data_IF_329402286333
#
_entry.id   IF_329402286333
#
_cell.length_a   1.000
_cell.length_b   1.000
_cell.length_c   1.000
_cell.angle_alpha   90.00
_cell.angle_beta   90.00
_cell.angle_gamma   90.00
#
_symmetry.space_group_name_H-M   'P 1'
#
loop_
_entity.id
_entity.type
_entity.pdbx_description
1 polymer ?
#
# COMPACT_ATOMS: atom_id res chain seq x y z
N UNK A 1 29.35 -9.50 12.25
CA UNK A 1 27.67 -8.69 12.77
C UNK A 1 28.03 -8.19 14.31
N UNK A 2 27.85 -7.14 14.70
CA UNK A 2 28.23 -7.01 15.77
C UNK A 2 26.82 -7.68 16.35
N UNK A 3 26.82 -7.76 17.62
CA UNK A 3 25.67 -8.44 18.47
C UNK A 3 25.23 -7.59 19.04
N UNK A 4 23.54 -7.71 19.86
CA UNK A 4 22.94 -6.65 19.95
C UNK A 4 23.52 -5.73 21.06
N UNK A 5 23.80 -6.31 22.12
CA UNK A 5 24.79 -5.60 23.40
C UNK A 5 25.82 -4.68 22.61
N UNK A 6 27.30 -5.48 21.66
CA UNK A 6 27.78 -4.30 20.90
C UNK A 6 27.24 -2.91 20.06
N UNK A 7 25.74 -3.32 19.47
CA UNK A 7 25.13 -2.12 18.99
C UNK A 7 24.53 -1.20 19.83
N UNK A 8 24.34 -1.45 20.83
CA UNK A 8 23.61 -1.24 22.56
C UNK A 8 24.81 -0.15 22.72
N UNK A 9 25.86 -0.66 23.50
CA UNK A 9 27.09 -0.36 24.10
C UNK A 9 27.89 0.95 22.77
N UNK A 10 27.62 0.79 21.91
CA UNK A 10 27.44 1.79 20.89
C UNK A 10 26.92 2.91 20.49
N UNK A 11 25.64 2.72 20.85
CA UNK A 11 24.75 3.67 20.91
C UNK A 11 24.47 4.69 22.41
N UNK A 12 24.69 3.79 23.21
CA UNK A 12 24.87 4.44 24.39
C UNK A 12 26.36 5.88 24.34
N UNK A 13 27.26 5.19 24.35
CA UNK A 13 28.50 6.15 23.78
C UNK A 13 28.32 6.84 23.07
N UNK A 14 27.21 6.81 21.90
CA UNK A 14 27.62 7.60 20.95
C UNK A 14 26.57 8.85 21.29
N UNK A 15 25.41 8.41 22.17
CA UNK A 15 24.56 9.47 23.19
C UNK A 15 25.43 10.57 23.81
N UNK A 16 26.83 9.59 24.51
CA UNK A 16 27.43 10.74 25.81
C UNK A 16 26.83 10.34 26.87
N UNK A 17 26.07 9.19 26.90
CA UNK A 17 25.40 8.45 28.44
C UNK A 17 26.45 7.92 28.95
N UNK A 18 27.71 7.48 28.37
CA UNK A 18 28.94 6.72 28.88
C UNK A 18 30.24 7.17 28.02
N UNK A 19 31.24 7.34 29.15
CA UNK A 19 32.45 7.75 28.59
C UNK A 19 32.93 6.90 27.36
N UNK A 20 33.61 7.18 26.32
CA UNK A 20 33.96 6.58 25.12
C UNK A 20 34.92 5.51 25.87
N UNK A 21 35.47 5.62 26.27
CA UNK A 21 36.31 4.54 27.48
C UNK A 21 35.56 3.62 28.33
N UNK A 22 34.47 4.33 29.00
CA UNK A 22 33.85 3.79 30.27
C UNK A 22 32.89 1.92 29.82
N UNK A 23 32.81 1.22 30.77
CA UNK A 23 31.74 0.23 30.63
C UNK A 23 30.19 0.65 30.90
N UNK A 24 29.56 0.59 29.51
CA UNK A 24 27.87 1.35 30.62
C UNK A 24 27.75 0.00 31.80
N UNK A 25 26.59 0.85 32.10
CA UNK A 25 25.81 0.06 33.48
C UNK A 25 25.36 -1.01 32.99
N UNK A 26 25.02 -2.74 33.58
CA UNK A 26 24.54 -3.62 33.04
C UNK A 26 22.93 -3.30 32.99
N UNK A 27 22.39 -2.37 33.76
CA UNK A 27 21.07 -1.71 33.54
C UNK A 27 20.95 -0.95 32.01
N UNK A 28 22.01 -0.29 32.12
CA UNK A 28 21.81 0.55 30.20
C UNK A 28 21.74 -0.21 29.36
N UNK A 29 22.99 -0.98 29.35
CA UNK A 29 22.85 -2.18 28.19
C UNK A 29 21.97 -3.01 28.29
N UNK A 30 20.72 -3.34 29.33
CA UNK A 30 19.74 -4.10 28.81
C UNK A 30 18.49 -3.13 28.64
N UNK A 31 18.31 -2.19 29.42
CA UNK A 31 17.46 -1.02 28.62
C UNK A 31 17.63 -0.61 27.07
N UNK A 32 18.83 -0.57 26.31
CA UNK A 32 19.36 -0.09 25.34
C UNK A 32 18.87 -1.41 24.49
N UNK A 33 19.28 -2.64 24.96
CA UNK A 33 18.75 -3.88 24.38
C UNK A 33 16.86 -3.78 24.11
N UNK A 34 16.50 -3.44 25.52
CA UNK A 34 14.91 -3.97 25.08
C UNK A 34 14.51 -2.94 24.08
N UNK A 35 15.13 -0.78 24.03
CA UNK A 35 15.02 0.02 22.72
C UNK A 35 15.12 -1.09 21.59
N UNK A 36 16.29 -1.09 21.61
CA UNK A 36 16.28 -2.14 20.16
C UNK A 36 15.33 -2.90 19.72
N UNK A 37 15.02 -3.98 20.46
CA UNK A 37 13.77 -5.03 20.11
C UNK A 37 12.58 -4.41 19.78
N UNK A 38 12.35 -3.12 20.92
CA UNK A 38 11.01 -2.28 19.87
C UNK A 38 11.28 -2.04 18.55
N UNK A 39 12.47 -1.28 18.61
CA UNK A 39 12.95 -0.94 16.69
C UNK A 39 12.81 -1.55 16.14
N UNK A 40 13.48 -2.49 16.04
CA UNK A 40 12.96 -4.06 15.41
C UNK A 40 11.36 -4.37 15.43
N UNK A 41 10.99 -4.14 16.45
CA UNK A 41 9.29 -4.75 16.07
C UNK A 41 8.54 -3.09 15.04
N UNK A 42 9.00 -2.18 15.49
CA UNK A 42 8.07 -1.19 14.54
C UNK A 42 8.97 -1.40 13.21
N UNK A 43 9.61 -1.79 12.92
CA UNK A 43 10.09 -1.83 11.60
C UNK A 43 8.72 -3.03 11.15
N UNK A 44 8.69 -4.09 12.05
CA UNK A 44 7.75 -5.00 11.33
C UNK A 44 6.60 -4.79 11.29
N UNK A 45 5.59 -3.59 12.14
CA UNK A 45 4.46 -3.58 12.10
C UNK A 45 3.84 -2.38 11.02
N UNK A 46 5.34 -2.43 10.28
CA UNK A 46 4.77 -1.29 8.93
C UNK A 46 4.50 -1.91 7.71
N UNK A 47 5.37 -3.04 6.94
CA UNK A 47 5.31 -3.69 5.94
C UNK A 47 6.21 -4.29 5.46
N UNK A 48 7.28 -4.82 6.61
CA UNK A 48 8.77 -5.58 6.41
C UNK A 48 8.51 -6.58 7.59
N UNK A 49 8.27 -7.72 6.34
CA UNK A 49 8.70 -9.58 7.18
C UNK A 49 10.51 -9.51 7.32
N UNK A 50 11.26 -8.90 8.10
CA UNK A 50 12.57 -9.35 8.35
C UNK A 50 12.46 -10.65 9.35
N UNK A 51 12.62 -12.02 8.16
CA UNK A 51 12.94 -12.86 9.19
C UNK A 51 14.33 -12.77 10.01
N UNK A 52 14.28 -13.01 11.36
CA UNK A 52 15.11 -13.00 12.27
C UNK A 52 16.67 -12.28 11.94
N UNK A 53 17.43 -11.15 12.66
CA UNK A 53 18.63 -11.12 12.81
C UNK A 53 19.87 -11.56 12.20
N UNK A 54 20.49 -11.54 11.10
CA UNK A 54 21.12 -10.44 11.78
C UNK A 54 21.63 -9.75 10.11
N UNK A 55 21.41 -8.26 10.40
CA UNK A 55 21.38 -7.00 9.38
C UNK A 55 22.67 -6.83 9.16
N UNK A 56 23.03 -7.21 7.75
CA UNK A 56 24.59 -6.77 7.33
C UNK A 56 24.95 -5.60 7.67
N UNK A 57 26.36 -5.83 8.05
CA UNK A 57 27.51 -5.36 8.32
C UNK A 57 27.08 -3.83 7.76
N UNK A 58 27.07 -3.36 6.73
CA UNK A 58 26.43 -2.60 6.03
C UNK A 58 25.70 -1.34 6.68
N UNK A 59 24.85 -1.90 7.53
CA UNK A 59 23.57 -1.29 8.19
C UNK A 59 23.88 -0.73 9.44
N UNK A 60 25.02 -1.30 10.03
CA UNK A 60 25.28 -1.53 11.80
C UNK A 60 25.49 0.13 11.92
N UNK A 61 26.22 1.03 11.30
CA UNK A 61 26.43 2.29 11.35
C UNK A 61 25.07 3.25 11.56
N UNK A 62 23.90 2.70 10.94
CA UNK A 62 22.62 2.78 10.62
C UNK A 62 21.72 3.09 12.10
N UNK A 63 22.08 1.28 12.13
CA UNK A 63 20.78 1.04 13.20
C UNK A 63 21.40 1.74 14.68
N UNK A 64 22.73 2.29 14.77
CA UNK A 64 23.56 2.75 15.99
C UNK A 64 22.88 4.40 16.09
N UNK A 65 22.93 4.36 15.20
CA UNK A 65 22.55 6.10 15.15
C UNK A 65 20.87 6.13 15.36
N UNK A 66 20.15 5.25 14.89
CA UNK A 66 18.82 5.44 14.98
C UNK A 66 18.32 4.92 16.44
N UNK A 67 18.94 4.34 16.81
CA UNK A 67 18.99 3.60 18.36
C UNK A 67 19.34 4.61 19.39
N UNK A 68 20.63 5.32 19.05
CA UNK A 68 20.60 6.55 19.88
C UNK A 68 20.05 7.48 19.54
N UNK A 69 19.03 8.22 18.54
CA UNK A 69 18.34 8.91 18.72
C UNK A 69 16.98 8.72 19.67
N UNK A 70 16.64 7.34 19.51
CA UNK A 70 15.29 6.78 20.58
C UNK A 70 16.05 7.23 22.05
N UNK A 71 16.67 6.73 22.28
CA UNK A 71 17.61 6.56 23.53
C UNK A 71 17.68 8.18 24.01
N UNK A 72 17.95 8.83 23.52
CA UNK A 72 17.79 10.71 23.90
C UNK A 72 17.02 11.33 24.28
N UNK A 73 15.77 10.59 24.25
CA UNK A 73 14.71 11.28 24.82
C UNK A 73 14.69 10.50 26.43
N UNK A 74 15.09 9.50 26.61
CA UNK A 74 14.54 8.33 27.53
C UNK A 74 15.84 8.54 28.81
N UNK A 75 16.94 9.08 28.17
CA UNK A 75 18.30 9.49 28.74
C UNK A 75 18.14 11.10 29.16
N UNK A 76 17.45 11.81 28.19
CA UNK A 76 17.23 13.72 28.64
C UNK A 76 18.47 14.19 27.86
N UNK A 77 19.12 13.02 26.76
CA UNK A 77 20.13 14.17 26.09
C UNK A 77 19.60 14.66 24.79
N UNK A 78 20.26 15.76 24.62
CA UNK A 78 19.87 16.51 22.72
C UNK A 78 21.08 15.88 21.95
N UNK A 79 19.81 15.63 20.96
CA UNK A 79 19.99 14.94 19.76
C UNK A 79 20.97 15.97 19.02
N UNK A 80 22.41 15.38 18.21
CA UNK A 80 23.42 16.66 18.04
C UNK A 80 22.84 16.34 16.22
N UNK A 81 23.17 17.62 15.53
CA UNK A 81 22.84 17.43 14.37
C UNK A 81 23.57 16.29 13.83
N UNK A 82 24.84 15.96 14.05
CA UNK A 82 25.91 14.75 13.33
C UNK A 82 24.42 13.73 13.60
N UNK A 83 24.10 13.03 14.94
CA UNK A 83 23.65 11.96 14.95
C UNK A 83 22.33 11.74 14.66
N UNK A 84 21.56 13.03 14.27
CA UNK A 84 20.33 13.27 13.44
C UNK A 84 20.22 12.85 12.14
N UNK A 85 21.55 13.81 10.71
CA UNK A 85 21.81 13.04 10.26
C UNK A 85 22.17 12.19 9.95
N UNK A 86 23.13 11.35 10.67
CA UNK A 86 23.64 9.65 10.78
C UNK A 86 22.74 8.60 11.00
N UNK A 87 21.34 9.20 11.50
CA UNK A 87 20.30 8.32 11.63
C UNK A 87 19.10 8.39 10.44
N UNK A 88 19.17 9.65 9.56
CA UNK A 88 18.31 9.56 8.77
C UNK A 88 18.66 9.28 7.62
N UNK A 89 20.51 9.23 7.08
CA UNK A 89 21.09 8.32 6.45
C UNK A 89 21.16 7.11 6.79
N UNK A 90 20.91 6.24 7.85
CA UNK A 90 20.83 5.01 7.82
C UNK A 90 19.11 4.59 7.59
N UNK A 91 18.56 5.04 8.10
CA UNK A 91 16.71 5.42 8.00
C UNK A 91 16.41 4.86 6.17
N UNK A 92 16.98 6.03 5.11
CA UNK A 92 17.02 6.12 3.80
C UNK A 92 17.81 4.76 3.07
N UNK A 93 18.89 4.44 3.91
CA UNK A 93 19.71 3.49 3.30
C UNK A 93 19.21 1.83 3.85
N UNK A 94 18.55 1.87 4.99
CA UNK A 94 17.37 0.99 4.81
C UNK A 94 16.01 0.67 3.91
N UNK A 95 15.55 1.63 3.84
CA UNK A 95 14.74 2.20 3.26
C UNK A 95 15.03 1.76 1.51
N UNK A 96 16.01 1.72 1.09
CA UNK A 96 16.72 2.01 0.12
C UNK A 96 17.16 0.09 -0.54
N UNK A 97 17.18 -0.46 0.72
CA UNK A 97 18.02 -1.50 0.23
C UNK A 97 16.33 -2.42 0.91
N UNK A 98 15.67 -2.35 1.50
CA UNK A 98 14.35 -3.36 1.78
C UNK A 98 13.09 -2.71 1.17
N UNK A 99 13.36 -2.22 -0.12
CA UNK A 99 12.67 -1.88 -0.90
C UNK A 99 10.98 -2.61 -0.79
N UNK A 100 9.93 -1.63 -0.05
CA UNK A 100 8.65 -2.58 -0.27
C UNK A 100 8.43 -2.88 -1.53
N UNK A 101 7.96 -4.29 -1.96
CA UNK A 101 7.27 -4.36 -2.91
C UNK A 101 6.14 -3.16 -3.00
N UNK A 102 5.91 -2.39 -3.46
CA UNK A 102 4.39 -2.22 -3.53
C UNK A 102 3.66 -2.58 -3.82
N UNK A 103 2.17 -3.34 -3.08
CA UNK A 103 1.48 -4.10 -3.77
C UNK A 103 1.13 -3.92 -5.25
N UNK A 104 1.16 -4.64 -6.49
CA UNK A 104 0.99 -4.38 -7.07
C UNK A 104 -0.07 -3.67 -7.73
N UNK A 105 -0.28 -2.29 -7.75
CA UNK A 105 -1.00 -1.46 -8.41
C UNK A 105 -0.87 -1.14 -9.52
N UNK A 106 -1.72 -1.41 -10.38
CA UNK A 106 -1.35 -1.08 -11.80
C UNK A 106 -1.17 0.79 -11.78
N UNK A 107 -0.50 0.93 -12.45
CA UNK A 107 0.36 2.42 -12.97
C UNK A 107 -1.07 3.18 -13.42
N UNK A 108 -0.94 4.36 -12.87
CA UNK A 108 -2.93 5.35 -13.05
C UNK A 108 -2.24 5.27 -14.78
N UNK A 109 -1.38 5.62 -15.37
CA UNK A 109 -1.36 5.37 -16.42
C UNK A 109 -2.12 4.63 -17.31
N UNK A 110 -2.06 3.14 -16.77
CA UNK A 110 -2.62 2.10 -17.17
C UNK A 110 -4.12 1.84 -16.49
N UNK A 111 -4.74 2.26 -16.04
CA UNK A 111 -5.97 2.17 -15.62
C UNK A 111 -6.74 3.78 -16.09
N UNK A 112 -5.94 5.07 -16.40
CA UNK A 112 -6.49 5.80 -16.63
C UNK A 112 -6.39 6.21 -18.46
N UNK A 113 -6.14 5.27 -19.12
CA UNK A 113 -6.07 5.13 -20.62
C UNK A 113 -7.63 5.39 -21.28
N UNK A 114 -8.59 5.96 -20.69
CA UNK A 114 -9.82 6.34 -21.16
C UNK A 114 -9.91 7.92 -21.61
N UNK A 115 -10.17 8.02 -23.21
CA UNK A 115 -10.20 9.05 -23.71
C UNK A 115 -11.33 9.43 -23.17
N UNK A 116 -11.36 10.78 -22.25
CA UNK A 116 -12.02 12.07 -21.79
C UNK A 116 -13.75 11.72 -21.85
N UNK A 117 -14.30 10.89 -21.96
CA UNK A 117 -15.37 10.31 -21.78
C UNK A 117 -15.59 9.10 -20.60
N UNK A 118 -16.75 9.32 -19.53
CA UNK A 118 -16.64 9.09 -18.85
C UNK A 118 -16.97 7.23 -18.52
N UNK A 119 -16.29 6.12 -19.54
CA UNK A 119 -15.87 4.70 -19.68
C UNK A 119 -14.54 5.05 -19.42
N UNK A 120 -14.41 4.80 -17.76
CA UNK A 120 -13.11 4.22 -17.33
C UNK A 120 -12.88 2.72 -16.98
N UNK A 121 -11.83 2.55 -17.91
CA UNK A 121 -11.30 1.10 -17.62
C UNK A 121 -11.77 -0.12 -18.36
N UNK A 122 -10.47 -0.55 -19.19
CA UNK A 122 -10.44 -2.32 -19.80
C UNK A 122 -10.95 -3.43 -19.62
N UNK A 123 -10.30 -3.44 -18.34
CA UNK A 123 -10.19 -4.49 -17.21
C UNK A 123 -10.77 -4.19 -15.73
N UNK A 124 -12.18 -4.60 -15.87
CA UNK A 124 -12.85 -4.65 -14.48
C UNK A 124 -13.59 -3.42 -13.87
N UNK A 125 -14.67 -3.42 -14.15
CA UNK A 125 -15.86 -2.88 -13.87
C UNK A 125 -15.95 -2.62 -12.08
N UNK A 126 -15.58 -2.09 -11.28
CA UNK A 126 -16.72 -2.30 -10.20
C UNK A 126 -18.35 -2.16 -10.69
N UNK A 127 -19.09 -2.98 -10.27
CA UNK A 127 -20.77 -2.78 -10.38
C UNK A 127 -20.87 -1.15 -10.61
N UNK A 128 -21.12 -0.25 -12.06
CA UNK A 128 -21.90 0.84 -11.89
C UNK A 128 -22.80 0.62 -11.76
N UNK A 129 -23.86 2.06 -11.21
CA UNK A 129 -25.20 1.76 -10.35
C UNK A 129 -25.91 1.94 -11.99
N UNK A 130 -26.00 0.51 -12.96
CA UNK A 130 -26.74 1.17 -14.18
C UNK A 130 -27.96 1.07 -13.68
N UNK A 131 -28.95 1.86 -14.56
CA UNK A 131 -30.18 2.29 -14.55
C UNK A 131 -31.07 0.81 -14.78
N UNK A 132 -32.36 0.53 -14.00
CA UNK A 132 -33.14 -0.53 -14.22
C UNK A 132 -33.45 -0.84 -15.90
N UNK A 133 -33.93 -1.56 -16.68
CA UNK A 133 -34.63 -1.51 -17.65
C UNK A 133 -36.16 -1.10 -17.79
N UNK A 134 -36.68 -0.37 -18.40
CA UNK A 134 -38.04 0.85 -18.68
C UNK A 134 -38.84 0.07 -20.06
N UNK A 135 -39.65 -0.83 -19.71
CA UNK A 135 -41.22 -0.23 -20.67
C UNK A 135 -41.07 0.90 -21.68
N UNK A 136 -41.33 0.71 -23.03
CA UNK A 136 -41.80 2.24 -23.79
C UNK A 136 -40.34 3.38 -23.52
N UNK A 137 -39.11 3.01 -23.42
CA UNK A 137 -38.11 4.11 -23.19
C UNK A 137 -37.53 3.73 -24.46
N UNK A 138 -36.88 5.06 -24.80
CA UNK A 138 -35.55 5.21 -26.12
C UNK A 138 -34.99 4.86 -25.25
N UNK A 139 -33.56 4.17 -25.99
CA UNK A 139 -32.74 3.86 -25.41
C UNK A 139 -31.15 4.12 -26.66
N UNK A 140 -30.55 4.72 -26.53
CA UNK A 140 -29.72 5.17 -27.36
C UNK A 140 -28.74 3.67 -27.75
N UNK A 141 -27.42 3.69 -28.70
CA UNK A 141 -26.49 2.22 -28.72
C UNK A 141 -25.84 3.18 -27.64
N UNK A 142 -24.86 1.84 -26.76
CA UNK A 142 -24.18 1.66 -25.72
C UNK A 142 -25.16 2.16 -24.62
N UNK A 143 -26.49 2.71 -24.39
CA UNK A 143 -26.81 2.46 -23.15
C UNK A 143 -27.06 1.27 -22.45
N UNK A 144 -26.68 1.07 -21.28
CA UNK A 144 -26.28 -0.07 -20.38
C UNK A 144 -27.92 -0.31 -19.50
N UNK A 145 -28.21 -1.05 -19.48
CA UNK A 145 -29.68 -1.51 -18.39
C UNK A 145 -28.94 -2.78 -17.66
N UNK A 146 -30.00 -2.69 -16.40
CA UNK A 146 -29.74 -4.07 -15.71
C UNK A 146 -31.48 -4.67 -15.50
N UNK A 147 -31.49 -6.01 -16.30
CA UNK A 147 -33.09 -6.73 -16.05
C UNK A 147 -32.09 -8.27 -15.76
N UNK A 148 -33.36 -8.92 -14.89
CA UNK A 148 -33.73 -10.25 -14.51
C UNK A 148 -31.90 -10.54 -13.72
N UNK A 149 -31.60 -9.32 -12.95
CA UNK A 149 -30.03 -10.40 -12.21
C UNK A 149 -28.92 -10.13 -13.58
N UNK A 150 -29.20 -9.66 -15.04
CA UNK A 150 -27.98 -10.03 -15.93
C UNK A 150 -28.11 -7.96 -16.52
N UNK A 151 -27.06 -7.38 -17.24
CA UNK A 151 -26.04 -6.50 -17.27
C UNK A 151 -26.10 -6.83 -18.73
N UNK A 152 -27.27 -5.90 -19.74
CA UNK A 152 -27.32 -5.64 -21.09
C UNK A 152 -26.83 -4.39 -21.65
N UNK A 153 -26.14 -4.07 -22.91
CA UNK A 153 -25.93 -3.38 -24.05
C UNK A 153 -26.64 -2.96 -24.80
N UNK A 154 -27.16 -2.00 -25.06
CA UNK A 154 -28.13 -1.70 -26.60
C UNK A 154 -27.03 -1.51 -27.58
N UNK A 155 -27.46 -2.65 -28.35
CA UNK A 155 -26.38 -2.59 -30.02
C UNK A 155 -27.18 -1.84 -31.34
N UNK A 156 -28.50 -1.47 -30.86
CA UNK A 156 -29.16 -0.90 -32.21
C UNK A 156 -30.08 0.07 -31.44
N UNK A 157 -29.63 1.64 -31.45
CA UNK A 157 -31.26 2.36 -30.95
C UNK A 157 -32.22 1.83 -31.27
N UNK A 158 -33.40 2.18 -30.13
CA UNK A 158 -34.81 2.57 -30.62
C UNK A 158 -35.37 2.36 -29.24
N UNK A 159 -36.76 1.89 -29.45
CA UNK A 159 -37.32 2.23 -28.17
C UNK A 159 -38.06 0.77 -27.82
N UNK A 160 -37.80 0.64 -26.47
CA UNK A 160 -38.02 -1.69 -25.77
C UNK A 160 -39.53 -1.22 -25.68
N UNK A 161 -39.71 -2.82 -25.78
CA UNK A 161 -40.73 -3.22 -25.82
C UNK A 161 -41.70 -3.20 -24.44
N UNK A 162 -42.22 -4.28 -24.71
CA UNK A 162 -43.38 -4.43 -23.10
C UNK A 162 -42.49 -5.16 -22.17
N UNK A 163 -41.50 -5.81 -22.87
CA UNK A 163 -40.88 -6.95 -21.54
C UNK A 163 -39.49 -7.59 -21.92
N UNK A 164 -38.71 -6.87 -20.94
CA UNK A 164 -37.05 -6.73 -20.56
C UNK A 164 -36.63 -8.35 -21.30
N UNK A 165 -35.15 -8.44 -21.42
CA UNK A 165 -34.55 -9.26 -21.84
C UNK A 165 -34.04 -9.99 -20.95
N UNK A 166 -33.94 -11.44 -20.69
CA UNK A 166 -34.13 -12.14 -19.41
C UNK A 166 -33.25 -13.38 -19.76
N UNK A 167 -32.34 -13.49 -20.96
CA UNK A 167 -31.44 -14.86 -21.43
C UNK A 167 -30.40 -13.80 -21.44
N UNK A 168 -29.14 -14.47 -21.18
CA UNK A 168 -27.66 -14.07 -21.52
C UNK A 168 -27.32 -15.04 -23.06
N UNK A 169 -28.13 -13.57 -24.06
CA UNK A 169 -28.09 -13.87 -25.51
C UNK A 169 -27.12 -12.77 -26.02
N UNK A 170 -26.71 -13.18 -27.18
CA UNK A 170 -25.54 -12.20 -27.72
C UNK A 170 -26.70 -11.00 -28.40
N UNK A 171 -27.73 -11.38 -28.95
CA UNK A 171 -28.90 -10.44 -29.50
C UNK A 171 -30.17 -10.45 -28.99
N UNK A 172 -31.05 -9.40 -28.36
CA UNK A 172 -31.70 -9.68 -27.63
C UNK A 172 -32.78 -8.49 -28.22
N UNK A 173 -33.69 -8.86 -29.51
CA UNK A 173 -34.60 -7.99 -29.89
C UNK A 173 -35.76 -7.61 -29.19
N UNK A 174 -35.99 -6.21 -28.33
CA UNK A 174 -37.06 -5.93 -27.47
C UNK A 174 -37.54 -4.67 -27.61
N UNK A 175 -38.68 -4.55 -28.63
CA UNK A 175 -39.52 -3.56 -29.65
C UNK A 175 -38.19 -3.55 -30.40
N UNK A 176 -37.89 -1.74 -30.63
CA UNK A 176 -36.77 -1.75 -32.22
C UNK A 176 -35.52 -1.35 -31.02
N UNK A 177 -35.49 -1.89 -29.98
CA UNK A 177 -33.97 -2.18 -29.97
C UNK A 177 -33.22 -3.65 -29.58
N UNK A 178 -32.30 -3.02 -30.00
CA UNK A 178 -31.38 -4.85 -29.80
C UNK A 178 -30.36 -4.92 -28.77
N UNK A 179 -30.38 -5.49 -27.36
CA UNK A 179 -29.48 -6.05 -26.36
C UNK A 179 -28.67 -6.85 -26.97
N UNK A 180 -27.38 -6.55 -26.22
CA UNK A 180 -26.24 -7.63 -26.12
C UNK A 180 -26.16 -8.34 -24.77
N UNK A 181 -26.09 -9.65 -24.37
CA UNK A 181 -25.86 -9.50 -23.26
C UNK A 181 -24.20 -9.38 -22.77
N UNK A 182 -23.81 -9.04 -21.53
CA UNK A 182 -22.76 -8.74 -20.74
C UNK A 182 -22.32 -9.23 -19.58
N UNK A 183 -22.61 -9.16 -18.73
CA UNK A 183 -22.20 -9.96 -17.44
C UNK A 183 -23.68 -10.11 -16.78
N UNK A 184 -23.39 -11.04 -15.78
CA UNK A 184 -24.59 -11.18 -14.40
C UNK A 184 -24.19 -9.77 -13.73
N UNK A 185 -25.30 -9.23 -13.32
CA UNK A 185 -25.33 -8.10 -12.29
C UNK A 185 -24.25 -8.01 -10.80
#
# INVERSE_FOLDING_TARGET
MATATQIATRALKRLAVVAPDETPSALDTQHAEEVLDDLIASWEGSWRSADVLPLDARFEGGVIAILAERLAEDYGRPVTAILARDAERGRNMMDAAFIAVPVQRFDDGLTATGHFSGATYILGEEPADYSPWAASTAYAVRDIVTASGLVYECTTAGTSGSTAPSAAETAVTDGSVVWCFRRVA
#
